data_IF_996230717737
#
_entry.id   IF_996230717737
#
_cell.length_a   1.000
_cell.length_b   1.000
_cell.length_c   1.000
_cell.angle_alpha   90.00
_cell.angle_beta   90.00
_cell.angle_gamma   90.00
#
_symmetry.space_group_name_H-M   'P 1'
#
loop_
_entity.id
_entity.type
_entity.pdbx_description
1 polymer ?
#
# COMPACT_ATOMS: atom_id res chain seq x y z
N UNK A 1 -44.24 -5.75 -11.47
CA UNK A 1 -43.31 -5.96 -10.45
C UNK A 1 -42.22 -6.33 -10.80
N UNK A 2 -40.84 -5.93 -11.31
CA UNK A 2 -39.42 -6.57 -10.82
C UNK A 2 -39.07 -6.39 -9.76
N UNK A 3 -38.52 -7.29 -9.30
CA UNK A 3 -37.78 -7.52 -8.04
C UNK A 3 -36.08 -7.39 -8.43
N UNK A 4 -35.81 -6.74 -7.68
CA UNK A 4 -34.16 -5.48 -7.91
C UNK A 4 -33.42 -6.81 -6.92
N UNK A 5 -33.20 -7.94 -7.45
CA UNK A 5 -32.37 -8.79 -6.43
C UNK A 5 -30.85 -8.01 -6.26
N UNK A 6 -30.90 -7.03 -5.38
CA UNK A 6 -29.38 -6.53 -5.12
C UNK A 6 -28.60 -7.96 -4.65
N UNK A 7 -27.51 -8.36 -5.23
CA UNK A 7 -26.37 -9.17 -5.44
C UNK A 7 -25.43 -8.34 -3.93
N UNK A 8 -25.54 -9.04 -2.67
CA UNK A 8 -24.42 -8.70 -1.78
C UNK A 8 -23.20 -9.44 -1.94
N UNK A 9 -22.10 -8.59 -2.68
CA UNK A 9 -20.38 -9.08 -2.69
C UNK A 9 -19.64 -9.30 -1.29
N UNK A 10 -18.92 -9.77 -1.29
CA UNK A 10 -17.61 -9.77 -0.22
C UNK A 10 -16.54 -9.21 -0.29
N UNK A 11 -15.86 -8.23 -0.14
CA UNK A 11 -14.91 -7.80 -0.25
C UNK A 11 -13.97 -8.40 0.51
N UNK A 12 -12.99 -9.65 -0.38
CA UNK A 12 -11.62 -10.18 0.66
C UNK A 12 -10.70 -9.59 1.00
N UNK A 13 -10.35 -9.16 2.05
CA UNK A 13 -9.22 -8.51 2.24
C UNK A 13 -8.21 -9.14 3.67
N UNK A 14 -6.58 -8.96 3.25
CA UNK A 14 -5.94 -9.64 4.36
C UNK A 14 -5.56 -8.74 5.35
N UNK A 15 -5.61 -8.09 6.38
CA UNK A 15 -5.04 -7.14 7.12
C UNK A 15 -3.14 -7.42 7.21
N UNK A 16 -3.02 -9.15 7.63
CA UNK A 16 -1.66 -9.32 7.82
C UNK A 16 -0.77 -9.11 6.60
N UNK A 17 -1.58 -9.63 5.72
CA UNK A 17 -0.60 -9.79 4.11
C UNK A 17 -0.82 -8.40 3.94
N UNK A 18 -1.46 -7.89 3.23
CA UNK A 18 -1.27 -6.31 3.49
C UNK A 18 -0.21 -5.88 4.19
N UNK A 19 -0.40 -5.67 5.19
CA UNK A 19 0.98 -5.42 6.06
C UNK A 19 1.74 -5.54 5.71
N UNK A 20 2.13 -6.43 5.09
CA UNK A 20 3.81 -7.48 5.02
C UNK A 20 3.90 -7.17 3.31
N UNK A 21 3.20 -7.13 2.60
CA UNK A 21 3.32 -6.72 1.30
C UNK A 21 3.86 -4.82 0.95
N UNK A 22 2.86 -4.32 1.70
CA UNK A 22 2.90 -2.36 1.54
C UNK A 22 3.42 -2.08 2.26
N UNK A 23 4.69 -2.61 2.51
CA UNK A 23 5.56 -2.17 3.86
C UNK A 23 6.03 -0.43 4.22
N UNK A 24 6.28 -0.04 2.73
CA UNK A 24 6.70 1.60 2.40
C UNK A 24 5.62 1.90 1.47
N UNK A 25 5.83 3.36 1.38
CA UNK A 25 5.07 4.41 0.32
C UNK A 25 5.26 3.99 -0.96
N UNK A 26 6.39 3.59 -1.23
CA UNK A 26 7.45 3.47 -2.44
C UNK A 26 6.82 2.45 -3.19
N UNK A 27 6.60 1.31 -2.22
CA UNK A 27 6.23 0.14 -2.83
C UNK A 27 4.62 0.03 -3.05
N UNK A 28 4.14 0.99 -2.15
CA UNK A 28 2.70 0.74 -2.04
C UNK A 28 2.43 1.28 -4.04
N UNK A 29 3.32 2.75 -3.64
CA UNK A 29 3.31 3.43 -5.38
C UNK A 29 3.38 2.32 -6.06
N UNK A 30 4.59 1.80 -6.57
CA UNK A 30 4.96 0.87 -7.37
C UNK A 30 4.12 -0.32 -7.59
N UNK A 31 3.31 -0.66 -6.69
CA UNK A 31 2.31 -1.72 -6.97
C UNK A 31 0.66 -1.81 -7.20
N UNK A 32 0.91 -0.37 -6.91
CA UNK A 32 -1.16 -0.04 -7.39
C UNK A 32 -0.76 1.49 -8.25
N UNK A 33 0.31 2.09 -8.53
CA UNK A 33 0.24 2.50 -9.73
C UNK A 33 -0.57 1.86 -11.25
N UNK A 34 0.70 0.39 -11.61
CA UNK A 34 -0.31 -0.17 -12.72
C UNK A 34 -1.12 -0.14 -12.56
N UNK A 35 -1.79 -0.69 -11.44
CA UNK A 35 -3.63 -1.20 -11.31
C UNK A 35 -4.51 0.25 -11.64
N UNK A 36 -3.82 1.31 -11.02
CA UNK A 36 -4.47 2.90 -11.40
C UNK A 36 -4.57 3.17 -12.90
N UNK A 37 -3.58 2.85 -13.37
CA UNK A 37 -3.29 3.25 -15.37
C UNK A 37 -4.64 2.40 -16.01
N UNK A 38 -4.42 1.56 -15.37
CA UNK A 38 -5.54 0.12 -16.18
C UNK A 38 -6.82 0.59 -15.65
N UNK A 39 -7.02 1.43 -14.72
CA UNK A 39 -8.10 1.92 -14.54
C UNK A 39 -9.15 0.78 -13.79
N UNK A 40 -8.26 -0.31 -12.55
CA UNK A 40 -8.51 -0.79 -12.11
C UNK A 40 -8.97 -0.45 -10.83
N UNK A 41 -8.57 0.45 -10.43
CA UNK A 41 -8.49 1.53 -9.19
C UNK A 41 -8.64 2.29 -9.42
N UNK A 42 -9.66 3.20 -9.07
CA UNK A 42 -10.22 4.82 -8.57
C UNK A 42 -8.82 5.70 -8.17
N UNK A 43 -8.71 6.94 -8.62
CA UNK A 43 -7.59 7.98 -8.28
C UNK A 43 -7.97 8.14 -6.41
N UNK A 44 -9.11 8.15 -6.02
CA UNK A 44 -9.37 8.02 -4.68
C UNK A 44 -9.11 6.90 -3.78
N UNK A 45 -8.96 6.00 -4.17
CA UNK A 45 -8.89 5.00 -3.65
C UNK A 45 -7.46 4.28 -3.64
N UNK A 46 -6.50 4.68 -4.36
CA UNK A 46 -5.05 4.81 -5.19
C UNK A 46 -4.61 5.82 -3.72
N UNK A 47 -5.06 6.60 -3.89
CA UNK A 47 -4.72 8.08 -2.75
C UNK A 47 -4.29 7.20 -1.15
N UNK A 48 -6.04 7.00 -1.15
CA UNK A 48 -6.25 6.65 0.15
C UNK A 48 -5.65 5.64 0.55
N UNK A 49 -4.87 4.37 -0.17
CA UNK A 49 -4.40 3.36 -0.13
C UNK A 49 -2.80 3.48 0.04
N UNK A 50 -2.55 4.62 -0.47
CA UNK A 50 -0.48 5.22 -0.64
C UNK A 50 -0.43 6.00 0.57
N UNK A 51 -1.62 6.75 1.14
CA UNK A 51 -1.69 7.27 2.84
C UNK A 51 -1.93 6.54 3.99
N UNK A 52 -2.82 4.92 3.86
CA UNK A 52 -3.04 4.12 4.99
C UNK A 52 -1.89 3.11 5.03
N UNK A 53 -1.64 2.27 4.32
CA UNK A 53 -0.61 1.48 4.31
C UNK A 53 0.87 1.78 4.58
N UNK A 54 1.06 2.50 4.44
CA UNK A 54 2.98 2.67 4.81
C UNK A 54 2.67 3.58 6.59
N UNK A 55 1.79 3.85 7.10
CA UNK A 55 1.28 4.19 8.14
C UNK A 55 1.50 3.57 9.22
N UNK A 56 1.64 4.42 10.65
CA UNK A 56 1.67 3.62 12.08
C UNK A 56 1.18 2.69 12.94
N UNK A 57 -0.34 2.31 12.07
CA UNK A 57 -1.20 1.14 12.76
C UNK A 57 -0.57 -0.28 12.74
N UNK A 58 0.04 0.02 11.76
CA UNK A 58 0.76 -1.72 11.55
C UNK A 58 1.73 -1.92 13.44
N UNK A 59 2.17 -0.98 14.02
CA UNK A 59 3.07 -0.64 14.65
C UNK A 59 2.48 -0.76 16.09
N UNK A 60 0.68 -0.23 16.16
CA UNK A 60 -0.03 -0.39 17.67
C UNK A 60 0.06 -1.50 18.55
N UNK A 61 0.00 -2.77 18.29
CA UNK A 61 0.32 -3.65 18.67
C UNK A 61 1.44 -3.97 19.27
N UNK A 62 2.60 -3.44 19.04
CA UNK A 62 4.17 -3.35 19.41
C UNK A 62 4.18 -2.62 20.55
N UNK A 63 3.49 -1.19 20.30
CA UNK A 63 3.33 -0.37 20.78
C UNK A 63 2.51 -0.12 22.06
N UNK A 64 1.47 -1.18 22.07
CA UNK A 64 0.09 -1.39 23.30
C UNK A 64 1.02 -2.59 24.49
N UNK A 65 1.83 -3.35 23.71
CA UNK A 65 2.68 -4.16 24.94
C UNK A 65 3.73 -3.87 25.10
N UNK A 66 4.11 -3.25 24.56
CA UNK A 66 5.33 -1.88 25.24
C UNK A 66 5.03 -1.09 26.55
N UNK A 67 3.87 -0.13 26.05
CA UNK A 67 3.09 0.63 26.89
C UNK A 67 2.79 -0.72 28.51
N UNK A 68 1.61 -1.33 28.14
CA UNK A 68 1.18 -2.18 29.13
C UNK A 68 2.56 -3.08 29.61
N UNK A 69 3.60 -3.19 29.33
CA UNK A 69 5.14 -3.80 30.06
C UNK A 69 5.57 -2.61 30.61
N UNK A 70 5.33 -1.72 30.84
CA UNK A 70 6.49 -0.25 31.03
C UNK A 70 5.30 0.68 32.50
N UNK A 71 4.49 0.33 31.70
CA UNK A 71 3.14 0.48 32.88
C UNK A 71 3.30 0.51 34.29
N UNK A 72 3.93 -0.78 34.94
CA UNK A 72 3.94 -1.05 36.54
C UNK A 72 5.73 -0.16 36.52
N UNK A 73 5.94 0.57 36.07
CA UNK A 73 7.00 1.43 36.84
C UNK A 73 6.89 2.68 36.64
N UNK A 74 5.74 3.05 36.25
CA UNK A 74 5.03 4.98 35.88
C UNK A 74 4.46 4.71 36.99
N UNK A 75 4.05 3.71 37.76
CA UNK A 75 3.04 4.12 39.25
C UNK A 75 4.32 3.58 40.14
N UNK A 76 4.36 5.36 41.00
CA UNK A 76 5.58 5.39 41.87
C UNK A 76 5.87 4.71 42.71
N UNK A 77 7.51 3.75 42.49
CA UNK A 77 8.39 3.04 43.54
C UNK A 77 7.07 2.00 44.03
N UNK A 78 6.12 1.00 43.97
CA UNK A 78 6.01 0.32 44.32
C UNK A 78 7.57 -0.61 45.21
N UNK A 79 7.83 -1.11 46.17
CA UNK A 79 8.35 -1.61 46.92
C UNK A 79 9.00 -2.37 46.18
N UNK A 80 10.16 -3.15 45.70
CA UNK A 80 9.91 -4.74 44.66
C UNK A 80 10.21 -5.89 44.89
N UNK A 81 8.63 -6.35 45.27
CA UNK A 81 7.98 -7.31 45.80
C UNK A 81 7.90 -8.45 44.92
N UNK A 82 7.94 -9.41 44.77
CA UNK A 82 8.16 -10.69 43.83
C UNK A 82 6.93 -10.62 42.90
N UNK A 83 6.14 -9.90 43.30
CA UNK A 83 5.16 -9.91 42.01
C UNK A 83 5.20 -9.54 41.00
N UNK A 84 5.83 -8.04 40.79
CA UNK A 84 6.39 -7.71 39.52
C UNK A 84 6.62 -8.38 38.37
N UNK A 85 6.91 -9.36 38.43
CA UNK A 85 7.50 -10.02 36.85
C UNK A 85 5.72 -11.01 36.80
N UNK A 86 5.06 -10.77 37.29
CA UNK A 86 3.56 -11.40 37.31
C UNK A 86 2.75 -10.53 36.72
N UNK A 87 2.90 -9.00 37.35
CA UNK A 87 2.24 -8.27 36.64
C UNK A 87 2.64 -7.79 35.28
N UNK A 88 3.92 -7.69 34.91
CA UNK A 88 3.97 -7.26 33.52
C UNK A 88 4.29 -8.26 33.03
N UNK A 89 4.29 -10.23 32.82
CA UNK A 89 3.46 -11.01 32.01
C UNK A 89 2.34 -10.92 31.89
N UNK A 90 1.35 -10.10 32.69
CA UNK A 90 -0.28 -9.63 32.56
C UNK A 90 -0.74 -8.88 31.15
N UNK A 91 -0.16 -7.69 32.07
CA UNK A 91 -0.38 -6.60 31.27
C UNK A 91 0.34 -6.23 29.56
N UNK A 92 1.59 -6.70 29.27
CA UNK A 92 2.01 -6.80 28.21
C UNK A 92 1.36 -7.59 26.91
N UNK A 93 0.87 -8.71 27.20
CA UNK A 93 -0.34 -9.53 26.23
C UNK A 93 -1.54 -8.76 26.47
N UNK A 94 -2.12 -8.10 27.18
CA UNK A 94 -3.23 -7.00 27.32
C UNK A 94 -3.20 -5.82 26.58
N UNK A 95 -1.84 -5.68 26.54
CA UNK A 95 -1.65 -4.29 25.45
C UNK A 95 -1.39 -4.23 24.27
N UNK A 96 -0.54 -5.75 23.69
CA UNK A 96 -0.65 -5.92 22.59
C UNK A 96 -2.13 -6.68 22.11
N UNK A 97 -3.21 -7.17 22.50
CA UNK A 97 -4.12 -7.63 22.33
C UNK A 97 -5.12 -6.33 22.07
N UNK A 98 -5.27 -5.38 22.93
CA UNK A 98 -6.11 -3.92 22.62
C UNK A 98 -5.29 -3.57 21.64
N UNK A 99 -3.99 -3.38 21.19
CA UNK A 99 -3.48 -2.72 19.88
C UNK A 99 -3.40 -3.64 18.55
N UNK A 100 -3.46 -4.36 18.67
CA UNK A 100 -4.30 -5.50 17.60
C UNK A 100 -5.25 -5.00 17.46
N UNK A 101 -6.32 -5.04 18.20
CA UNK A 101 -7.80 -4.62 17.98
C UNK A 101 -7.81 -3.01 17.50
N UNK A 102 -7.37 -2.45 17.46
CA UNK A 102 -7.07 -0.96 17.13
C UNK A 102 -6.47 -0.59 15.95
N UNK A 103 -5.73 -2.13 15.65
CA UNK A 103 -4.82 -2.40 14.31
C UNK A 103 -6.25 -2.55 13.46
N UNK A 104 -7.04 -3.44 13.88
CA UNK A 104 -7.70 -3.83 12.80
C UNK A 104 -9.29 -2.98 12.52
N UNK A 105 -9.18 -2.44 13.60
CA UNK A 105 -10.41 -1.17 13.54
C UNK A 105 -9.99 -0.27 12.40
N UNK A 106 -8.73 0.37 12.35
CA UNK A 106 -7.96 1.00 10.81
C UNK A 106 -8.05 0.17 10.05
N UNK A 107 -8.04 -0.97 9.82
CA UNK A 107 -8.24 -1.45 8.34
C UNK A 107 -9.63 -1.62 8.25
N UNK A 108 -10.32 -1.60 9.03
CA UNK A 108 -12.19 -1.69 9.04
C UNK A 108 -12.34 -0.43 8.37
N UNK A 109 -11.94 0.59 9.47
CA UNK A 109 -12.30 2.43 8.67
C UNK A 109 -11.43 2.58 7.07
N UNK A 110 -10.54 2.33 6.84
CA UNK A 110 -9.81 1.81 5.53
C UNK A 110 -10.46 1.48 4.75
N UNK A 111 -11.08 0.02 4.64
CA UNK A 111 -11.85 -0.77 3.79
C UNK A 111 -13.40 0.25 3.30
N UNK A 112 -13.95 0.94 4.66
CA UNK A 112 -14.98 2.01 4.69
C UNK A 112 -15.09 3.69 3.98
N UNK A 113 -13.77 3.44 4.04
CA UNK A 113 -13.46 4.42 3.23
C UNK A 113 -13.36 4.27 1.51
N UNK A 114 -13.35 3.39 0.94
CA UNK A 114 -12.88 2.94 -0.61
C UNK A 114 -14.70 3.24 -1.00
N UNK A 115 -14.49 4.00 -2.14
CA UNK A 115 -15.57 4.44 -2.96
C UNK A 115 -15.78 3.33 -3.75
N UNK A 116 -15.21 2.39 -4.75
CA UNK A 116 -14.99 1.70 -5.88
C UNK A 116 -14.29 -0.13 -5.27
N UNK A 117 -15.62 -0.38 -4.36
CA UNK A 117 -14.65 -1.75 -3.53
C UNK A 117 -14.71 -2.77 -4.65
N UNK A 118 -15.36 -2.72 -6.08
CA UNK A 118 -14.97 -3.75 -7.15
C UNK A 118 -13.53 -3.57 -7.47
N UNK A 119 -13.23 -2.74 -7.90
CA UNK A 119 -12.15 -2.20 -8.88
C UNK A 119 -11.16 -2.59 -7.81
N UNK A 120 -10.98 -1.92 -6.60
CA UNK A 120 -10.17 -2.32 -5.46
C UNK A 120 -9.82 -3.61 -4.99
N UNK A 121 -10.74 -4.48 -5.21
CA UNK A 121 -10.77 -6.15 -5.40
C UNK A 121 -10.06 -6.36 -6.49
N UNK A 122 -10.00 -6.02 -7.33
CA UNK A 122 -9.39 -6.20 -8.70
C UNK A 122 -7.73 -6.17 -8.76
N UNK A 123 -7.80 -5.14 -8.45
CA UNK A 123 -6.34 -4.80 -7.90
C UNK A 123 -5.67 -5.34 -7.07
N UNK A 124 -6.35 -5.65 -5.91
CA UNK A 124 -5.95 -6.90 -4.93
C UNK A 124 -5.49 -8.07 -5.24
N UNK A 125 -6.37 -8.14 -6.42
CA UNK A 125 -5.91 -9.80 -6.99
C UNK A 125 -5.42 -9.99 -7.62
N UNK A 126 -4.90 -9.41 -8.65
CA UNK A 126 -3.59 -8.84 -9.15
C UNK A 126 -2.30 -9.05 -8.61
N UNK A 127 -1.97 -8.24 -7.74
CA UNK A 127 -1.22 -8.45 -6.70
C UNK A 127 -1.00 -9.51 -5.65
N UNK A 128 -1.67 -9.98 -5.48
CA UNK A 128 -1.98 -11.34 -4.87
C UNK A 128 -1.70 -12.52 -5.81
N UNK A 129 -1.77 -12.46 -6.91
CA UNK A 129 -1.25 -13.32 -8.26
C UNK A 129 0.29 -13.31 -8.19
N UNK A 130 0.70 -11.98 -7.63
CA UNK A 130 2.38 -11.56 -8.01
C UNK A 130 3.05 -12.15 -6.39
N UNK A 131 2.36 -11.85 -5.50
CA UNK A 131 2.55 -11.84 -4.13
C UNK A 131 1.69 -12.40 -2.95
N UNK A 132 1.44 -13.91 -3.16
CA UNK A 132 0.19 -14.78 -2.57
C UNK A 132 0.61 -14.55 -1.14
N UNK A 133 -0.69 -14.49 -0.79
CA UNK A 133 -0.60 -14.51 0.84
C UNK A 133 -0.35 -16.31 1.24
N UNK A 134 0.48 -15.74 2.83
CA UNK A 134 1.28 -16.89 3.88
C UNK A 134 0.24 -17.58 4.43
N UNK A 135 -0.97 -16.77 4.65
CA UNK A 135 -1.92 -17.53 5.70
C UNK A 135 -3.30 -16.56 5.43
N UNK A 136 -4.63 -17.19 6.19
CA UNK A 136 -5.93 -17.07 6.05
C UNK A 136 -7.12 -16.45 6.23
N UNK A 137 -6.22 -14.96 6.96
CA UNK A 137 -7.13 -14.50 7.34
C UNK A 137 -7.86 -13.12 6.90
N UNK A 138 -9.04 -13.61 6.20
CA UNK A 138 -9.71 -12.85 5.62
C UNK A 138 -10.64 -11.78 6.39
N UNK A 139 -10.65 -10.55 6.41
CA UNK A 139 -11.81 -9.81 6.84
C UNK A 139 -12.81 -9.21 5.53
N UNK A 140 -14.03 -9.58 5.84
CA UNK A 140 -15.06 -9.07 4.59
C UNK A 140 -15.61 -8.13 4.89
N UNK A 141 -15.85 -6.90 3.67
CA UNK A 141 -16.97 -5.97 3.82
C UNK A 141 -17.76 -6.22 3.07
N UNK A 142 -19.13 -7.15 3.37
CA UNK A 142 -20.05 -6.79 2.45
C UNK A 142 -21.08 -5.21 2.22
N UNK A 143 -20.85 -5.76 0.53
CA UNK A 143 -21.54 -4.36 -0.51
C UNK A 143 -22.48 -4.66 -1.08
N UNK A 144 -23.49 -3.79 -1.94
CA UNK A 144 -24.43 -4.49 -2.73
C UNK A 144 -23.98 -3.51 -4.31
N UNK A 145 -23.39 -4.86 -4.99
CA UNK A 145 -22.84 -4.77 -6.01
C UNK A 145 -24.17 -4.99 -7.08
N UNK A 146 -24.26 -3.64 -8.14
CA UNK A 146 -24.59 -3.93 -9.26
C UNK A 146 -24.65 -5.25 -10.19
N UNK A 147 -25.75 -5.76 -10.39
CA UNK A 147 -26.18 -7.72 -10.48
C UNK A 147 -25.42 -8.15 -11.35
N UNK A 148 -24.55 -7.54 -12.03
CA UNK A 148 -24.02 -7.69 -13.92
C UNK A 148 -23.03 -9.08 -13.72
N UNK A 149 -22.00 -9.30 -12.99
CA UNK A 149 -21.09 -9.75 -12.50
C UNK A 149 -21.24 -10.49 -11.18
N UNK A 150 -21.36 -11.64 -11.22
CA UNK A 150 -21.10 -12.86 -10.38
C UNK A 150 -20.62 -14.14 -10.39
N UNK A 151 -19.06 -14.48 -9.59
CA UNK A 151 -18.60 -15.61 -9.49
C UNK A 151 -18.79 -15.78 -8.00
N UNK A 152 -18.92 -17.47 -7.64
CA UNK A 152 -19.65 -17.53 -6.29
C UNK A 152 -18.23 -18.62 -5.73
N UNK A 153 -17.42 -18.00 -5.04
CA UNK A 153 -16.81 -18.95 -4.11
C UNK A 153 -16.78 -17.91 -2.37
N UNK A 154 -17.63 -18.58 -1.47
CA UNK A 154 -17.43 -18.29 -0.12
C UNK A 154 -17.14 -19.17 0.98
N UNK A 155 -15.67 -19.14 1.79
CA UNK A 155 -15.81 -19.91 3.00
C UNK A 155 -15.42 -19.02 4.16
N UNK A 156 -15.61 -18.82 4.88
CA UNK A 156 -15.18 -18.28 6.42
C UNK A 156 -14.08 -16.76 6.40
N UNK A 157 -15.60 -15.95 6.33
CA UNK A 157 -15.14 -14.29 6.42
C UNK A 157 -15.74 -13.68 7.67
N UNK A 158 -15.14 -13.01 8.57
CA UNK A 158 -15.82 -12.15 9.53
C UNK A 158 -16.14 -11.13 8.45
N UNK A 159 -17.45 -10.82 8.57
CA UNK A 159 -18.34 -9.88 8.22
C UNK A 159 -18.41 -8.65 9.05
N UNK A 160 -18.03 -7.34 8.58
CA UNK A 160 -18.13 -6.39 9.34
C UNK A 160 -19.84 -5.78 9.12
N UNK A 161 -20.53 -4.94 10.14
CA UNK A 161 -22.00 -4.24 9.67
C UNK A 161 -21.71 -3.46 9.19
N UNK A 162 -22.39 -2.82 7.88
CA UNK A 162 -21.68 -1.81 6.95
C UNK A 162 -22.94 -0.69 8.02
N UNK A 163 -21.96 0.30 8.55
CA UNK A 163 -22.75 1.54 9.19
C UNK A 163 -23.33 2.27 7.93
N UNK A 164 -24.77 2.18 8.15
CA UNK A 164 -25.24 2.76 7.36
C UNK A 164 -25.66 4.67 7.45
N UNK A 165 -24.88 5.22 7.07
CA UNK A 165 -24.67 6.08 6.82
C UNK A 165 -25.64 6.75 6.48
N UNK A 166 -25.90 7.98 6.76
CA UNK A 166 -27.39 8.38 5.96
C UNK A 166 -26.86 9.39 5.12
N UNK A 167 -27.06 9.01 3.75
CA UNK A 167 -26.76 9.48 2.83
C UNK A 167 -27.64 10.88 2.59
N UNK A 168 -26.93 11.88 2.98
CA UNK A 168 -27.95 13.46 3.53
C UNK A 168 -27.73 13.71 1.50
N UNK A 169 -29.33 14.37 1.58
CA UNK A 169 -29.14 14.43 -0.27
C UNK A 169 -28.65 15.86 -0.02
N UNK A 170 -27.91 15.97 -1.01
CA UNK A 170 -27.31 17.15 -1.07
C UNK A 170 -28.04 17.81 -2.35
N UNK A 171 -29.20 18.88 -1.72
CA UNK A 171 -30.01 19.99 -2.64
C UNK A 171 -28.48 20.62 -3.29
N UNK A 172 -28.79 20.49 -4.78
CA UNK A 172 -28.33 21.04 -5.86
C UNK A 172 -28.67 23.02 -5.61
N UNK A 173 -27.40 23.77 -4.67
CA UNK A 173 -27.70 25.02 -4.46
C UNK A 173 -26.78 25.10 -5.90
N UNK A 174 -27.40 26.07 -6.67
CA UNK A 174 -26.96 26.54 -7.72
C UNK A 174 -25.87 27.93 -7.02
N UNK A 175 -24.51 28.31 -7.22
CA UNK A 175 -23.83 28.84 -6.88
C UNK A 175 -23.52 29.80 -7.63
N UNK A 176 -23.11 31.20 -7.91
CA UNK A 176 -22.38 31.87 -9.02
C UNK A 176 -20.89 31.48 -9.60
N UNK A 177 -20.66 32.04 -10.20
CA UNK A 177 -18.88 32.04 -10.80
C UNK A 177 -18.30 31.78 -9.71
N UNK A 178 -17.26 30.60 -9.18
CA UNK A 178 -16.47 30.13 -8.45
C UNK A 178 -14.95 30.74 -8.93
N UNK A 179 -14.34 31.41 -8.01
CA UNK A 179 -13.10 32.24 -8.09
C UNK A 179 -11.83 31.06 -8.28
N UNK A 180 -10.68 31.65 -9.82
CA UNK A 180 -10.20 30.49 -9.87
C UNK A 180 -9.63 30.18 -9.11
N UNK A 181 -9.57 28.12 -8.94
CA UNK A 181 -9.08 27.53 -8.35
C UNK A 181 -7.57 27.71 -8.36
N UNK A 182 -6.91 27.60 -7.24
CA UNK A 182 -5.53 27.50 -6.72
C UNK A 182 -4.68 26.59 -7.77
N UNK A 183 -5.39 25.64 -7.49
CA UNK A 183 -4.82 24.35 -8.54
C UNK A 183 -4.40 24.86 -10.38
N UNK A 184 -5.63 25.58 -10.81
CA UNK A 184 -5.86 26.50 -11.87
C UNK A 184 -4.51 27.44 -12.03
N UNK A 185 -4.20 27.99 -11.20
CA UNK A 185 -3.01 28.72 -11.00
C UNK A 185 -1.38 28.13 -10.63
N UNK A 186 -1.28 27.15 -10.10
CA UNK A 186 -0.35 26.21 -10.27
C UNK A 186 -0.22 25.73 -11.35
N UNK A 187 -1.07 25.39 -12.30
CA UNK A 187 -1.10 24.90 -13.61
C UNK A 187 -0.45 25.76 -14.83
N UNK A 188 -0.76 26.75 -14.49
CA UNK A 188 -0.44 27.84 -15.11
C UNK A 188 0.43 28.16 -15.12
N UNK A 189 1.10 28.02 -14.09
CA UNK A 189 3.02 28.59 -13.43
C UNK A 189 3.66 27.59 -13.70
N UNK A 190 3.08 26.11 -13.75
CA UNK A 190 3.89 25.10 -14.20
C UNK A 190 4.13 25.20 -15.75
N UNK A 191 3.10 25.44 -16.24
CA UNK A 191 3.15 25.16 -17.76
C UNK A 191 3.96 26.97 -18.43
N UNK A 192 4.15 28.20 -17.95
CA UNK A 192 5.11 29.05 -17.97
C UNK A 192 6.60 29.09 -17.75
N UNK A 193 6.83 27.66 -17.25
CA UNK A 193 8.58 27.55 -16.41
C UNK A 193 8.94 25.90 -17.61
N UNK A 194 8.42 26.03 -18.78
CA UNK A 194 9.08 25.61 -19.84
C UNK A 194 10.60 25.27 -20.32
N UNK A 195 11.65 26.52 -19.32
CA UNK A 195 13.28 26.02 -19.27
C UNK A 195 13.28 24.38 -18.78
N UNK A 196 13.47 23.99 -19.52
CA UNK A 196 14.56 22.72 -19.22
C UNK A 196 14.50 22.13 -17.77
N UNK A 197 13.52 20.76 -17.58
CA UNK A 197 13.43 20.87 -15.53
C UNK A 197 14.69 20.48 -15.51
N UNK A 198 15.22 20.94 -13.96
CA UNK A 198 16.76 20.55 -13.71
C UNK A 198 17.24 18.87 -13.91
N UNK A 199 16.35 17.94 -13.62
CA UNK A 199 16.05 16.75 -13.69
C UNK A 199 16.30 16.62 -15.38
N UNK A 200 16.03 17.08 -16.32
CA UNK A 200 16.40 16.89 -17.91
C UNK A 200 18.25 17.40 -17.88
N UNK A 201 18.50 18.35 -17.44
CA UNK A 201 19.62 18.95 -17.00
C UNK A 201 20.62 17.81 -16.87
N UNK A 202 20.62 17.15 -15.59
CA UNK A 202 21.18 15.62 -14.52
C UNK A 202 21.36 15.01 -15.81
N UNK A 203 20.15 14.61 -16.45
CA UNK A 203 20.37 13.35 -17.64
C UNK A 203 21.18 13.77 -18.43
N UNK A 204 20.89 14.57 -19.02
CA UNK A 204 21.78 14.82 -20.53
C UNK A 204 22.79 15.33 -19.76
N UNK A 205 23.39 15.79 -18.79
CA UNK A 205 24.63 15.29 -18.12
C UNK A 205 25.16 14.09 -17.93
N UNK A 206 24.30 13.03 -17.78
CA UNK A 206 25.02 11.72 -17.52
C UNK A 206 24.87 10.92 -18.71
N UNK A 207 24.30 11.60 -20.01
CA UNK A 207 24.67 10.14 -21.17
C UNK A 207 25.42 11.55 -22.10
N UNK A 208 25.91 13.16 -21.73
CA UNK A 208 27.02 13.28 -22.14
C UNK A 208 28.48 12.53 -22.04
N UNK A 209 28.34 12.19 -20.45
CA UNK A 209 29.63 11.76 -19.96
C UNK A 209 29.61 10.00 -20.57
N UNK A 210 28.55 9.69 -20.31
CA UNK A 210 28.71 7.87 -20.98
C UNK A 210 29.23 7.65 -22.34
N UNK A 211 28.89 8.98 -23.55
CA UNK A 211 28.99 8.96 -24.84
C UNK A 211 31.01 9.73 -24.49
N UNK A 212 31.23 8.75 -24.00
CA UNK A 212 33.25 8.89 -23.93
C UNK A 212 33.84 9.48 -25.18
N UNK A 213 34.56 10.13 -25.56
CA UNK A 213 35.06 10.27 -26.94
C UNK A 213 35.59 9.60 -27.53
N UNK A 214 34.68 8.45 -28.62
CA UNK A 214 35.68 8.07 -29.38
C UNK A 214 36.44 8.02 -30.34
N UNK A 215 37.90 7.85 -29.38
CA UNK A 215 39.29 8.02 -30.30
C UNK A 215 39.05 7.19 -31.34
N UNK A 216 39.16 7.98 -32.35
CA UNK A 216 38.66 7.15 -33.70
C UNK A 216 40.34 6.40 -33.96
N UNK A 217 40.39 4.91 -33.64
CA UNK A 217 41.70 4.13 -33.51
C UNK A 217 41.10 3.62 -35.22
N UNK A 218 42.24 3.61 -36.02
CA UNK A 218 42.42 3.00 -37.13
C UNK A 218 42.57 1.54 -37.07
N UNK A 219 41.94 0.97 -38.06
CA UNK A 219 42.11 -0.71 -38.17
C UNK A 219 43.73 -1.18 -38.73
N UNK A 220 44.26 -1.29 -37.78
CA UNK A 220 45.66 -2.08 -38.28
C UNK A 220 45.70 -3.31 -38.36
N UNK A 221 45.50 -4.27 -39.41
CA UNK A 221 45.72 -5.45 -39.58
C UNK A 221 47.13 -6.41 -38.65
N UNK A 222 47.81 -7.58 -39.12
CA UNK A 222 48.55 -8.60 -38.69
C UNK A 222 48.66 -8.63 -37.58
N UNK A 223 48.71 -9.87 -36.88
CA UNK A 223 49.00 -11.12 -37.64
C UNK A 223 49.24 -12.14 -35.73
N UNK A 224 49.55 -13.39 -36.20
CA UNK A 224 50.59 -14.31 -35.49
C UNK A 224 49.52 -15.26 -34.34
N UNK A 225 48.90 -16.12 -34.89
CA UNK A 225 48.88 -17.86 -34.40
C UNK A 225 49.90 -17.68 -33.67
N UNK A 226 49.45 -17.80 -32.45
CA UNK A 226 50.52 -18.98 -31.08
C UNK A 226 49.29 -20.13 -30.55
N UNK A 227 49.84 -21.30 -30.86
CA UNK A 227 49.34 -22.35 -30.22
C UNK A 227 50.16 -22.44 -28.66
N UNK A 228 49.39 -23.07 -27.91
CA UNK A 228 50.08 -23.97 -26.90
C UNK A 228 48.82 -23.78 -25.80
N UNK A 229 48.52 -24.91 -25.55
CA UNK A 229 49.00 -25.95 -24.37
C UNK A 229 48.44 -25.63 -22.87
N UNK A 230 47.70 -26.19 -22.63
CA UNK A 230 47.34 -27.67 -21.78
C UNK A 230 47.54 -27.38 -20.31
N UNK A 231 46.93 -28.06 -19.17
CA UNK A 231 46.92 -28.09 -17.80
C UNK A 231 45.84 -26.96 -17.69
N UNK A 232 45.19 -27.70 -16.54
CA UNK A 232 44.90 -28.80 -15.82
C UNK A 232 44.90 -28.38 -14.56
N UNK A 233 43.97 -28.09 -13.85
CA UNK A 233 43.84 -28.44 -12.54
C UNK A 233 42.50 -28.23 -12.06
N UNK A 234 41.96 -28.98 -11.59
CA UNK A 234 41.73 -29.35 -10.14
C UNK A 234 41.85 -28.77 -8.82
N UNK A 235 40.64 -28.75 -7.85
CA UNK A 235 40.70 -28.37 -6.50
C UNK A 235 39.41 -28.26 -6.30
N UNK A 236 38.66 -29.31 -5.85
CA UNK A 236 38.47 -29.90 -4.47
C UNK A 236 37.33 -29.23 -3.87
#
# INVERSE_FOLDING_TARGET
MTSNNKTTKLLKYNPLWVDSVFTTRSKTEQLLAPERELGNISHHDYEAAVAFFPNYHRHLAIVGFLLGSISPFAIRHPRINGRRPFIIAVLGPLGFAIGGGLRMASHARFLSSIQDPDGFEKAMKNIEKVYPPRSEPIMGRTYSSNADDVDLSTNHAIVLPSADIPQGHNKMVEHPSKPRSKWEELRQANAKSTETSSWDALRQKYERQKIGPQESASPQEEGDEFAMKDSGDKYR
#
